data_IF_057751628739
#
_entry.id   IF_057751628739
#
_cell.length_a   1.000
_cell.length_b   1.000
_cell.length_c   1.000
_cell.angle_alpha   90.00
_cell.angle_beta   90.00
_cell.angle_gamma   90.00
#
_symmetry.space_group_name_H-M   'P 1'
#
loop_
_entity.id
_entity.type
_entity.pdbx_description
1 polymer ?
#
# COMPACT_ATOMS: atom_id res chain seq x y z
N UNK A 1 -6.32 7.47 11.42
CA UNK A 1 -6.44 8.39 9.62
C UNK A 1 -5.01 7.99 9.14
N UNK A 2 -4.23 8.87 9.76
CA UNK A 2 -2.78 8.78 9.89
C UNK A 2 -2.04 6.94 9.67
N UNK A 3 -2.85 6.24 10.57
CA UNK A 3 -2.72 4.96 10.87
C UNK A 3 -2.62 3.97 9.22
N UNK A 4 -3.92 4.55 8.93
CA UNK A 4 -4.15 4.19 7.80
C UNK A 4 -3.31 4.27 6.45
N UNK A 5 -2.46 5.31 6.41
CA UNK A 5 -1.82 6.09 5.12
C UNK A 5 -0.25 5.51 5.85
N UNK A 6 0.05 5.46 6.89
CA UNK A 6 1.26 4.64 7.07
C UNK A 6 1.42 3.16 6.81
N UNK A 7 0.43 2.56 7.14
CA UNK A 7 0.57 1.42 6.90
C UNK A 7 0.12 1.07 5.54
N UNK A 8 -0.63 1.68 4.69
CA UNK A 8 -0.38 1.75 2.91
C UNK A 8 1.06 1.74 2.52
N UNK A 9 1.38 3.05 3.04
CA UNK A 9 2.76 3.11 2.51
C UNK A 9 3.69 2.22 3.26
N UNK A 10 3.43 1.12 4.20
CA UNK A 10 4.75 0.69 4.64
C UNK A 10 4.09 -0.66 4.05
N UNK A 11 2.99 -1.23 3.21
CA UNK A 11 2.60 -2.58 2.84
C UNK A 11 3.16 -2.03 1.05
N UNK A 12 2.96 -1.06 0.44
CA UNK A 12 3.77 -0.28 -0.55
C UNK A 12 4.98 -0.80 -1.12
N UNK A 13 5.80 -0.29 0.18
CA UNK A 13 7.54 -0.11 0.45
C UNK A 13 7.66 -1.73 0.22
N UNK A 14 6.86 -2.51 1.18
CA UNK A 14 7.76 -4.14 1.39
C UNK A 14 6.92 -4.69 -0.02
N UNK A 15 5.88 -4.43 -0.73
CA UNK A 15 5.60 -5.12 -1.60
C UNK A 15 6.27 -4.91 -2.69
N UNK A 16 6.80 -3.37 -3.19
CA UNK A 16 7.90 -3.37 -3.90
C UNK A 16 8.99 -4.07 -3.83
N UNK A 17 9.72 -4.29 -2.39
CA UNK A 17 10.70 -5.03 -1.73
C UNK A 17 10.73 -6.93 -2.22
N UNK A 18 9.45 -7.17 -1.66
CA UNK A 18 9.32 -8.34 -2.27
C UNK A 18 9.24 -8.76 -3.84
N UNK A 19 8.41 -7.73 -4.74
CA UNK A 19 8.56 -8.25 -5.77
C UNK A 19 10.09 -8.44 -6.70
N UNK A 20 10.89 -7.10 -6.18
CA UNK A 20 11.98 -7.01 -6.83
C UNK A 20 12.89 -7.86 -6.49
N UNK A 21 12.77 -8.61 -5.06
CA UNK A 21 13.82 -10.04 -4.64
C UNK A 21 13.07 -10.75 -5.08
N UNK A 22 11.75 -11.17 -5.70
CA UNK A 22 11.05 -11.63 -6.51
C UNK A 22 11.35 -12.23 -7.85
N UNK A 23 11.93 -10.71 -8.73
CA UNK A 23 12.40 -10.84 -10.15
C UNK A 23 13.99 -11.16 -9.98
N UNK A 24 14.47 -10.81 -9.33
CA UNK A 24 16.19 -10.67 -9.30
C UNK A 24 16.05 -12.45 -8.90
N UNK A 25 15.51 -13.64 -7.86
CA UNK A 25 16.13 -14.51 -7.55
C UNK A 25 14.81 -15.59 -8.80
N UNK A 26 14.12 -14.74 -9.37
CA UNK A 26 13.22 -15.82 -10.70
C UNK A 26 12.30 -16.53 -9.64
N UNK A 27 11.28 -15.85 -8.80
CA UNK A 27 10.47 -16.32 -7.83
C UNK A 27 9.18 -15.49 -7.77
N UNK A 28 8.20 -16.16 -8.85
CA UNK A 28 7.20 -15.43 -9.43
C UNK A 28 6.33 -15.81 -8.04
N UNK A 29 6.33 -16.67 -7.02
CA UNK A 29 5.33 -16.61 -6.29
C UNK A 29 5.65 -15.54 -5.49
N UNK A 30 6.59 -14.75 -4.94
CA UNK A 30 7.06 -14.15 -4.25
C UNK A 30 6.98 -12.65 -5.00
N UNK A 31 7.08 -12.53 -6.74
CA UNK A 31 6.42 -11.79 -7.25
C UNK A 31 5.38 -11.22 -7.35
N UNK A 32 4.63 -12.04 -7.51
CA UNK A 32 3.01 -11.99 -7.26
C UNK A 32 3.22 -11.64 -6.24
N UNK A 33 3.03 -11.92 -4.79
CA UNK A 33 2.85 -11.45 -3.03
C UNK A 33 3.17 -9.79 -3.27
N UNK A 34 4.37 -9.82 -3.66
CA UNK A 34 4.96 -8.26 -3.76
C UNK A 34 3.99 -7.22 -4.62
N UNK A 35 3.41 -7.67 -5.59
CA UNK A 35 2.47 -6.85 -6.19
C UNK A 35 0.89 -7.11 -5.58
N UNK A 36 0.23 -8.13 -4.78
CA UNK A 36 -0.31 -7.83 -4.27
C UNK A 36 -0.37 -6.94 -2.90
N UNK A 37 0.70 -7.12 -1.91
CA UNK A 37 0.73 -5.97 -0.74
C UNK A 37 1.00 -4.63 -1.73
N UNK A 38 1.90 -4.58 -2.46
CA UNK A 38 1.92 -3.13 -2.98
C UNK A 38 0.47 -2.32 -3.63
N UNK A 39 -0.42 -3.12 -4.40
CA UNK A 39 -1.81 -2.97 -4.60
C UNK A 39 -2.90 -2.80 -3.46
N UNK A 40 -2.65 -3.82 -2.63
CA UNK A 40 -3.09 -3.25 -1.07
C UNK A 40 -3.12 -2.27 0.24
N UNK A 41 -1.74 -1.80 0.00
CA UNK A 41 -0.86 -0.84 0.30
C UNK A 41 -1.52 0.45 -0.61
N UNK A 42 -1.83 0.25 -1.66
CA UNK A 42 -2.28 1.56 -2.36
C UNK A 42 -3.87 2.04 -2.36
N UNK A 43 -4.67 1.06 -2.28
CA UNK A 43 -6.00 0.91 -1.61
C UNK A 43 -6.01 1.85 -0.31
N UNK A 44 -5.29 1.21 0.60
CA UNK A 44 -5.49 1.32 2.11
C UNK A 44 -5.63 3.07 2.10
N UNK A 45 -4.17 3.48 1.39
CA UNK A 45 -3.36 4.55 1.70
C UNK A 45 -4.55 5.71 0.96
N UNK A 46 -4.97 5.27 -0.11
CA UNK A 46 -6.03 5.92 -0.76
C UNK A 46 -7.59 6.12 0.13
N UNK A 47 -7.76 5.03 0.38
CA UNK A 47 -9.14 5.24 1.36
C UNK A 47 -8.74 5.89 2.93
N UNK A 48 -7.09 6.13 3.56
CA UNK A 48 -7.20 7.48 4.24
C UNK A 48 -7.12 8.75 3.56
N UNK A 49 -6.89 8.78 2.48
CA UNK A 49 -6.69 10.26 1.96
C UNK A 49 -8.55 10.47 1.96
N UNK A 50 -9.39 9.45 1.31
CA UNK A 50 -10.68 9.94 1.30
C UNK A 50 -11.28 9.92 2.56
N UNK A 51 -10.62 9.83 3.61
CA UNK A 51 -11.68 9.45 4.99
C UNK A 51 -10.92 10.92 4.98
N UNK A 52 -9.86 11.40 5.25
CA UNK A 52 -9.28 12.80 5.76
C UNK A 52 -10.02 14.17 4.91
N UNK A 53 -10.44 13.90 3.50
CA UNK A 53 -11.25 14.49 2.60
C UNK A 53 -12.49 14.74 3.34
N UNK A 54 -13.11 13.96 3.55
CA UNK A 54 -14.38 14.12 4.03
C UNK A 54 -14.61 14.73 5.56
N UNK A 55 -13.62 13.68 6.56
CA UNK A 55 -13.79 14.99 7.44
C UNK A 55 -13.06 16.55 7.33
N UNK A 56 -12.36 17.23 6.78
CA UNK A 56 -12.07 18.18 6.37
C UNK A 56 -13.28 18.95 5.74
N UNK A 57 -14.05 18.10 4.55
CA UNK A 57 -15.73 18.80 4.45
C UNK A 57 -16.01 18.87 6.01
N UNK A 58 -15.97 18.08 6.42
CA UNK A 58 -17.15 17.77 7.52
C UNK A 58 -17.16 18.79 9.11
N UNK A 59 -15.50 19.75 8.64
CA UNK A 59 -15.27 20.63 9.60
C UNK A 59 -15.98 22.02 9.65
N UNK A 60 -16.85 22.19 8.27
CA UNK A 60 -17.50 23.24 7.56
C UNK A 60 -18.74 23.16 8.08
#
# INVERSE_FOLDING_TARGET
>A
MDKDRIEGTAKQVKGSIKETVGKIAGDQKLETEGKIDKATGKVQNAVGGAKDAIRDASKH
#
